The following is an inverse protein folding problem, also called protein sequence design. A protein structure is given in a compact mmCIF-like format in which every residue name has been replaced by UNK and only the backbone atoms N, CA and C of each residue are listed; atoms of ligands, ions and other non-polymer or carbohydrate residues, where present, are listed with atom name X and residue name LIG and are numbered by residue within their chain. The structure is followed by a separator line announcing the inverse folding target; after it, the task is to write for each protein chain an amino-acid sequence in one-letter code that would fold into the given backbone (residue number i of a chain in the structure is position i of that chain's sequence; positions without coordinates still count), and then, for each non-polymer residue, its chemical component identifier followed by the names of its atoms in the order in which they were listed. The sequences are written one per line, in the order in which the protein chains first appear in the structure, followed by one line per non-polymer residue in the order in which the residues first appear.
data_IF_351861909002
#
_entry.id   IF_351861909002
#
_cell.length_a   1.000
_cell.length_b   1.000
_cell.length_c   1.000
_cell.angle_alpha   90.00
_cell.angle_beta   90.00
_cell.angle_gamma   90.00
#
_symmetry.space_group_name_H-M   'P 1'
#
loop_
_entity.id
_entity.type
_entity.pdbx_description
1 polymer ?
#
# COMPACT_ATOMS: atom_id res chain seq x y z
N UNK A 1 4.14 3.41 -15.77
CA UNK A 1 4.83 4.00 -14.22
C UNK A 1 4.77 5.85 -14.26
N UNK A 2 3.96 6.27 -13.12
CA UNK A 2 4.22 7.82 -13.15
C UNK A 2 5.59 8.47 -12.93
N UNK A 3 6.19 9.62 -13.68
CA UNK A 3 7.27 9.59 -13.52
C UNK A 3 7.90 11.17 -13.37
N UNK A 4 6.84 11.54 -12.36
CA UNK A 4 7.04 13.07 -12.28
C UNK A 4 6.30 13.07 -10.53
N UNK A 5 6.47 14.24 -9.78
CA UNK A 5 6.48 14.70 -8.46
C UNK A 5 4.99 14.73 -8.43
N UNK A 6 4.56 14.12 -7.14
CA UNK A 6 3.34 13.67 -6.98
C UNK A 6 2.93 13.63 -5.33
N UNK A 7 1.64 14.05 -4.98
CA UNK A 7 1.52 14.38 -3.17
C UNK A 7 0.89 12.58 -2.82
N UNK A 8 1.33 12.53 -2.15
CA UNK A 8 1.10 11.34 -1.21
C UNK A 8 -0.59 11.60 -0.25
N UNK A 9 -1.83 11.21 -0.62
CA UNK A 9 -2.84 11.45 -0.08
C UNK A 9 -3.76 10.46 0.59
N UNK A 10 -3.05 9.31 0.85
CA UNK A 10 -3.27 8.03 1.19
C UNK A 10 -2.52 7.13 1.16
N UNK A 11 -1.86 6.33 1.85
CA UNK A 11 -1.09 5.49 2.20
C UNK A 11 -1.93 4.55 3.12
N UNK A 12 -2.86 3.40 2.70
CA UNK A 12 -3.18 2.31 3.90
C UNK A 12 -3.09 0.70 3.57
N UNK A 13 -2.49 0.11 4.22
CA UNK A 13 -2.50 -1.27 4.22
C UNK A 13 -1.97 -1.97 5.44
N UNK A 14 -1.94 -3.54 5.64
CA UNK A 14 -1.27 -3.94 6.91
C UNK A 14 0.03 -4.49 6.54
N UNK A 15 1.02 -4.18 7.50
CA UNK A 15 2.20 -6.03 7.77
C UNK A 15 1.90 -6.97 8.22
N UNK A 16 2.35 -7.79 7.37
CA UNK A 16 1.93 -9.18 7.83
C UNK A 16 3.75 -9.88 8.20
N UNK A 17 3.74 -10.93 8.57
CA UNK A 17 5.18 -11.74 8.99
C UNK A 17 6.13 -11.62 7.19
N UNK A 18 5.19 -12.10 6.20
CA UNK A 18 5.35 -12.80 5.20
C UNK A 18 5.49 -11.60 3.84
N UNK A 19 4.13 -10.88 4.37
CA UNK A 19 3.74 -9.77 2.96
C UNK A 19 3.49 -8.27 3.96
N UNK A 20 3.67 -7.29 2.80
CA UNK A 20 3.07 -5.99 3.09
C UNK A 20 2.36 -5.78 2.04
N UNK A 21 0.72 -5.78 2.27
CA UNK A 21 -0.47 -4.86 1.21
C UNK A 21 -0.81 -3.74 1.21
N UNK A 22 -0.27 -2.94 0.68
CA UNK A 22 -0.62 -1.58 0.50
C UNK A 22 -1.35 -0.96 -0.49
N UNK A 23 -2.16 -0.15 -0.45
CA UNK A 23 -3.19 0.79 -1.64
C UNK A 23 -2.20 2.10 -1.57
N UNK A 24 -2.15 2.85 -2.58
CA UNK A 24 -2.09 4.43 -2.54
C UNK A 24 -2.92 5.00 -3.24
N UNK A 25 -2.71 6.28 -2.80
CA UNK A 25 -3.28 7.47 -3.49
C UNK A 25 -2.70 8.44 -3.41
N UNK A 26 -2.48 9.11 -4.88
CA UNK A 26 -1.38 10.28 -5.25
C UNK A 26 -2.29 11.30 -6.08
N UNK A 27 -1.80 12.80 -6.11
CA UNK A 27 -2.63 13.77 -7.00
C UNK A 27 -0.93 14.20 -7.81
N UNK A 28 -1.62 14.52 -9.20
CA UNK A 28 -0.81 15.49 -9.52
C UNK A 28 -0.56 16.82 -9.56
N UNK A 29 0.09 17.57 -10.11
CA UNK A 29 -0.03 19.48 -9.86
C UNK A 29 -1.09 19.54 -10.54
N UNK A 30 -2.42 19.25 -11.46
CA UNK A 30 -3.14 19.27 -11.82
C UNK A 30 -4.96 18.91 -11.11
N UNK A 31 -4.20 18.30 -9.90
CA UNK A 31 -5.26 17.71 -8.89
C UNK A 31 -5.75 16.56 -9.21
N UNK A 32 -5.27 15.53 -9.67
CA UNK A 32 -5.81 14.62 -10.79
C UNK A 32 -5.56 13.61 -10.02
N UNK A 33 -6.24 12.69 -9.04
CA UNK A 33 -6.29 11.41 -8.24
C UNK A 33 -5.54 9.92 -9.33
N UNK A 34 -4.96 9.43 -8.78
CA UNK A 34 -4.53 8.11 -9.14
C UNK A 34 -4.48 7.34 -7.83
N UNK A 35 -4.84 6.15 -8.31
CA UNK A 35 -4.88 5.45 -6.72
C UNK A 35 -4.76 3.63 -7.45
N UNK A 36 -4.54 2.97 -6.36
CA UNK A 36 -4.49 1.19 -6.26
C UNK A 36 -3.34 0.75 -5.71
N UNK A 37 -3.21 -0.56 -5.83
CA UNK A 37 -2.50 -1.28 -5.28
C UNK A 37 -0.61 -0.88 -5.44
N UNK A 38 -0.10 -1.12 -4.42
CA UNK A 38 1.14 0.08 -4.44
C UNK A 38 2.54 -0.96 -4.65
N UNK A 39 2.68 -1.42 -5.72
CA UNK A 39 4.00 -2.29 -6.20
C UNK A 39 5.40 -1.24 -5.70
N UNK A 40 5.57 -0.16 -5.79
CA UNK A 40 6.94 0.58 -5.76
C UNK A 40 6.73 2.05 -6.09
N UNK A 41 7.50 2.83 -5.27
CA UNK A 41 7.45 4.58 -5.23
C UNK A 41 9.00 4.86 -4.91
N UNK A 42 9.02 5.83 -5.52
CA UNK A 42 10.37 6.74 -4.71
C UNK A 42 10.14 8.16 -4.45
N UNK A 43 10.90 8.09 -3.06
CA UNK A 43 10.12 9.71 -2.30
C UNK A 43 11.26 10.44 -2.95
N UNK A 44 10.52 11.80 -3.38
CA UNK A 44 11.84 12.27 -3.53
C UNK A 44 11.99 13.79 -2.44
N UNK A 45 10.81 13.92 -1.34
CA UNK A 45 10.96 14.82 -0.41
C UNK A 45 10.74 13.94 1.15
N UNK A 46 9.43 13.95 1.54
CA UNK A 46 9.51 13.16 2.52
C UNK A 46 8.08 11.95 2.48
N UNK A 47 8.33 11.27 3.22
CA UNK A 47 7.13 10.41 3.23
C UNK A 47 7.02 9.98 4.70
N UNK A 48 5.88 10.31 5.47
CA UNK A 48 5.28 10.39 7.01
C UNK A 48 4.53 9.39 6.77
N UNK A 49 5.15 8.20 7.88
CA UNK A 49 4.19 7.18 7.97
C UNK A 49 4.29 6.92 9.10
N UNK A 50 2.78 6.47 9.85
CA UNK A 50 2.47 5.84 11.25
C UNK A 50 2.63 4.48 11.20
N UNK A 51 2.71 3.51 11.54
CA UNK A 51 2.87 2.30 11.89
C UNK A 51 2.19 2.16 13.35
N UNK A 52 0.83 0.95 13.54
CA UNK A 52 0.23 0.77 14.61
C UNK A 52 0.55 -0.45 14.78
N UNK A 53 1.05 -1.57 15.99
CA UNK A 53 0.92 -2.75 16.31
C UNK A 53 -0.46 -3.44 16.47
N UNK A 54 -0.91 -4.28 15.76
CA UNK A 54 -2.50 -4.92 16.29
C UNK A 54 -2.04 -5.73 17.11
N UNK A 55 -1.06 -6.50 17.73
CA UNK A 55 -1.00 -7.54 18.67
C UNK A 55 -0.88 -8.93 17.80
N UNK A 56 -1.59 -8.79 17.09
CA UNK A 56 -2.17 -10.54 16.10
C UNK A 56 -0.46 -10.88 14.95
N UNK A 57 -0.30 -11.98 15.06
CA UNK A 57 0.68 -12.48 14.00
C UNK A 57 -0.57 -12.82 12.44
N UNK A 58 -0.66 -11.45 11.44
CA UNK A 58 -0.82 -11.53 10.77
C UNK A 58 -0.11 -11.80 9.13
N UNK A 59 -1.12 -13.44 8.57
CA UNK A 59 -0.26 -14.43 7.74
C UNK A 59 -1.56 -13.94 6.65
N UNK A 60 -0.33 -15.08 5.63
CA UNK A 60 -1.49 -15.02 4.55
C UNK A 60 -1.92 -16.29 3.96
N UNK A 61 -2.88 -16.72 3.35
CA UNK A 61 -2.78 -17.72 2.65
C UNK A 61 -3.57 -17.89 1.27
N UNK A 62 -3.37 -19.07 0.48
CA UNK A 62 -3.80 -18.57 -0.83
C UNK A 62 -5.40 -19.08 -1.21
N UNK A 63 -5.70 -18.30 -2.03
CA UNK A 63 -7.46 -18.48 -1.85
C UNK A 63 -7.74 -19.76 -2.75
N UNK A 64 -8.60 -20.35 -2.91
CA UNK A 64 -8.88 -21.46 -3.65
C UNK A 64 -9.63 -20.90 -4.65
N UNK A 65 -10.57 -20.15 -4.64
CA UNK A 65 -11.57 -19.12 -5.25
C UNK A 65 -10.81 -17.72 -6.42
N UNK A 66 -9.81 -17.04 -6.15
CA UNK A 66 -9.13 -16.00 -6.60
C UNK A 66 -7.50 -16.56 -7.03
N UNK A 67 -7.24 -17.70 -6.81
CA UNK A 67 -5.32 -17.56 -6.49
C UNK A 67 -4.79 -17.05 -5.74
N UNK A 68 -5.22 -15.73 -5.62
CA UNK A 68 -4.89 -14.52 -4.98
C UNK A 68 -4.27 -15.17 -3.54
N UNK A 69 -3.02 -14.50 -2.50
CA UNK A 69 -2.52 -14.60 -1.30
C UNK A 69 -3.82 -13.57 -0.71
N UNK A 70 -4.53 -13.99 0.85
CA UNK A 70 -5.53 -13.16 1.16
C UNK A 70 -4.99 -13.70 2.85
N UNK A 71 -5.36 -12.33 3.93
CA UNK A 71 -5.25 -12.61 4.83
C UNK A 71 -5.75 -13.88 5.74
N UNK A 72 -5.13 -14.32 6.23
CA UNK A 72 -5.46 -15.76 7.42
C UNK A 72 -5.28 -15.24 8.91
N UNK A 73 -5.89 -15.07 9.76
CA UNK A 73 -6.20 -14.25 11.35
C UNK A 73 -6.75 -15.14 12.16
#
# INVERSE_FOLDING_TARGET
MLSEDLEVTSLVGNIGRDRIHSHITVTDREYRAYGGHMIEARVSGTLEIIISEIGIDLTTKTSETTGGKIIDI
#
